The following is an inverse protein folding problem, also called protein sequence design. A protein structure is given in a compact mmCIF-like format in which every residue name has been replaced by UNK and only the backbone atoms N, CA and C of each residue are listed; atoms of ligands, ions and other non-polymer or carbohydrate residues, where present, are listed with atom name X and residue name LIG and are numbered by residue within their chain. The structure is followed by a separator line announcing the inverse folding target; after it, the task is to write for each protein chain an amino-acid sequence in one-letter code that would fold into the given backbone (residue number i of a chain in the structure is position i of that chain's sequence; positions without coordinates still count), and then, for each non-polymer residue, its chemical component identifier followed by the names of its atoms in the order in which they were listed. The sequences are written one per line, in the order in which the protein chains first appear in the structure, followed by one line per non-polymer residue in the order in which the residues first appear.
data_IF_828174842533
#
_entry.id   IF_828174842533
#
_cell.length_a   1.000
_cell.length_b   1.000
_cell.length_c   1.000
_cell.angle_alpha   90.00
_cell.angle_beta   90.00
_cell.angle_gamma   90.00
#
_symmetry.space_group_name_H-M   'P 1'
#
loop_
_entity.id
_entity.type
_entity.pdbx_description
1 polymer ?
#
# COMPACT_ATOMS: atom_id res chain seq x y z
N UNK A 1 0.37 7.73 90.54
CA UNK A 1 -1.47 7.17 90.56
C UNK A 1 -2.09 7.03 89.71
N UNK A 2 -2.15 5.70 88.34
CA UNK A 2 -2.76 5.31 88.05
C UNK A 2 -4.46 6.06 87.87
N UNK A 3 -4.06 5.98 86.18
CA UNK A 3 -5.50 5.95 86.01
C UNK A 3 -5.67 5.65 84.36
N UNK A 4 -6.07 4.56 83.93
CA UNK A 4 -6.19 3.84 82.75
C UNK A 4 -7.35 4.33 81.84
N UNK A 5 -7.10 4.47 80.70
CA UNK A 5 -8.16 5.27 79.80
C UNK A 5 -8.16 4.26 78.62
N UNK A 6 -9.09 3.62 78.19
CA UNK A 6 -9.45 2.63 77.14
C UNK A 6 -9.79 3.39 76.02
N UNK A 7 -8.57 2.67 75.13
CA UNK A 7 -9.25 2.85 73.61
C UNK A 7 -10.10 1.99 72.77
N UNK A 8 -10.88 2.51 72.41
CA UNK A 8 -11.86 2.08 71.56
C UNK A 8 -11.47 2.67 70.34
N UNK A 9 -11.46 1.10 68.95
CA UNK A 9 -11.16 1.44 67.95
C UNK A 9 -11.95 1.58 66.84
N UNK A 10 -12.13 2.92 66.38
CA UNK A 10 -13.18 2.97 64.79
C UNK A 10 -12.66 2.47 63.98
N UNK A 11 -13.46 1.44 63.50
CA UNK A 11 -13.25 0.95 62.20
C UNK A 11 -13.83 1.98 61.47
N UNK A 12 -13.22 2.45 60.37
CA UNK A 12 -13.06 3.12 59.04
C UNK A 12 -13.22 1.75 57.90
N UNK A 13 -14.61 1.46 57.73
CA UNK A 13 -14.96 0.83 56.63
C UNK A 13 -14.05 1.24 54.69
N UNK A 14 -13.12 1.18 54.54
CA UNK A 14 -12.77 1.59 53.36
C UNK A 14 -13.73 0.78 52.30
N UNK A 15 -14.36 0.87 51.48
CA UNK A 15 -15.15 0.45 50.34
C UNK A 15 -14.35 0.69 48.87
N UNK A 16 -13.86 -0.70 49.10
CA UNK A 16 -12.98 -1.03 47.73
C UNK A 16 -14.17 -0.92 46.59
N UNK A 17 -14.44 0.68 45.95
CA UNK A 17 -14.99 0.36 44.64
C UNK A 17 -14.32 -0.28 43.11
N UNK A 18 -14.32 -1.89 43.17
CA UNK A 18 -13.92 -2.32 41.69
C UNK A 18 -14.28 -2.17 40.54
N UNK A 19 -13.73 -1.17 40.15
CA UNK A 19 -14.07 -0.51 38.73
C UNK A 19 -14.03 -2.10 37.72
N UNK A 20 -14.74 -2.65 37.73
CA UNK A 20 -15.03 -4.03 36.89
C UNK A 20 -14.69 -3.65 35.05
N UNK A 21 -13.62 -3.35 34.79
CA UNK A 21 -12.64 -3.30 33.27
C UNK A 21 -13.88 -4.22 32.25
N UNK A 22 -14.75 -3.92 31.84
CA UNK A 22 -16.17 -4.69 30.95
C UNK A 22 -15.11 -4.85 30.17
N UNK A 23 -13.61 -5.66 29.83
CA UNK A 23 -13.62 -5.75 28.37
C UNK A 23 -14.66 -6.38 27.50
N UNK A 24 -15.37 -6.01 26.55
CA UNK A 24 -16.69 -5.87 25.86
C UNK A 24 -16.28 -7.00 25.08
N UNK A 25 -16.51 -8.62 24.93
CA UNK A 25 -16.61 -10.00 24.30
C UNK A 25 -16.79 -9.27 23.00
N UNK A 26 -15.63 -9.84 22.14
CA UNK A 26 -16.06 -9.24 20.59
C UNK A 26 -17.62 -9.73 20.07
N UNK A 27 -18.25 -8.68 19.54
CA UNK A 27 -19.40 -9.00 19.06
C UNK A 27 -19.52 -10.25 18.06
N UNK A 28 -20.50 -11.19 18.70
CA UNK A 28 -20.01 -12.46 17.61
C UNK A 28 -20.78 -12.74 15.63
N UNK A 29 -20.85 -11.25 15.40
CA UNK A 29 -21.62 -11.10 14.27
C UNK A 29 -20.37 -10.37 13.23
N UNK A 30 -19.18 -10.10 13.51
CA UNK A 30 -18.19 -9.09 13.06
C UNK A 30 -17.53 -10.67 12.22
N UNK A 31 -17.79 -11.53 10.79
CA UNK A 31 -17.09 -12.09 10.39
C UNK A 31 -15.46 -10.93 10.06
N UNK A 32 -14.79 -11.03 10.68
CA UNK A 32 -13.57 -10.59 10.59
C UNK A 32 -12.53 -11.29 9.89
N UNK A 33 -12.57 -12.40 8.72
CA UNK A 33 -12.06 -13.53 8.53
C UNK A 33 -10.76 -13.92 9.17
N UNK A 34 -9.72 -14.44 8.86
CA UNK A 34 -8.19 -14.90 9.29
C UNK A 34 -7.19 -14.69 8.75
N UNK A 35 -5.86 -13.97 9.25
CA UNK A 35 -4.72 -14.75 8.49
C UNK A 35 -4.46 -16.07 9.00
N UNK A 36 -3.64 -16.51 7.59
CA UNK A 36 -3.18 -17.90 7.74
C UNK A 36 -2.36 -17.98 6.68
N UNK A 37 -1.27 -18.43 7.55
CA UNK A 37 0.05 -18.66 6.39
C UNK A 37 0.19 -19.47 5.02
N UNK A 38 0.13 -19.03 3.91
CA UNK A 38 0.28 -19.52 2.88
C UNK A 38 1.72 -20.51 2.32
N UNK A 39 2.04 -21.06 1.20
CA UNK A 39 2.63 -21.53 0.42
C UNK A 39 4.13 -20.39 0.83
N UNK A 40 5.28 -21.00 0.62
CA UNK A 40 6.61 -20.10 0.32
C UNK A 40 6.63 -19.46 -1.54
N UNK A 41 6.65 -18.56 -1.48
CA UNK A 41 7.57 -18.09 -2.73
C UNK A 41 8.70 -18.66 -3.18
N UNK A 42 9.13 -18.88 -4.19
CA UNK A 42 10.50 -19.32 -5.16
C UNK A 42 11.67 -18.77 -5.04
N UNK A 43 11.69 -17.36 -4.71
CA UNK A 43 12.47 -16.50 -3.93
C UNK A 43 11.98 -15.69 -2.80
N UNK A 44 12.94 -15.19 -2.22
CA UNK A 44 12.32 -13.95 -0.70
C UNK A 44 12.55 -13.11 -2.25
N UNK A 45 11.52 -11.70 -1.70
CA UNK A 45 11.25 -10.88 -2.51
C UNK A 45 10.96 -9.49 -1.66
N UNK A 46 11.16 -8.39 -1.98
CA UNK A 46 10.55 -7.17 -1.11
C UNK A 46 10.43 -5.88 -2.12
N UNK A 47 9.56 -5.03 -2.26
CA UNK A 47 9.17 -3.66 -3.62
C UNK A 47 9.09 -4.85 -4.63
N UNK A 48 8.76 -6.21 -4.83
CA UNK A 48 8.08 -6.75 -5.75
C UNK A 48 7.01 -6.01 -6.66
N UNK A 49 6.65 -6.07 -7.69
CA UNK A 49 5.09 -5.92 -7.99
C UNK A 49 3.82 -7.48 -7.58
N UNK A 50 3.11 -7.22 -7.58
CA UNK A 50 1.81 -8.30 -7.22
C UNK A 50 0.78 -7.90 -8.97
N UNK A 51 0.50 -8.68 -9.44
CA UNK A 51 -0.51 -8.47 -10.35
C UNK A 51 -1.37 -9.94 -10.41
N UNK A 52 -2.91 -9.63 -10.14
CA UNK A 52 -3.47 -10.62 -10.59
C UNK A 52 -4.38 -10.81 -11.98
N UNK A 53 -4.50 -11.45 -12.35
CA UNK A 53 -3.60 -11.96 -13.93
C UNK A 53 -5.49 -12.34 -14.57
N UNK A 54 -5.98 -12.43 -15.56
CA UNK A 54 -7.34 -12.31 -15.90
C UNK A 54 -7.66 -13.85 -16.17
N UNK A 55 -6.78 -14.81 -15.88
CA UNK A 55 -6.91 -16.33 -15.36
C UNK A 55 -7.34 -16.81 -13.66
N UNK A 56 -6.86 -15.40 -12.93
CA UNK A 56 -7.02 -15.88 -11.87
C UNK A 56 -5.85 -15.81 -10.84
N UNK A 57 -4.36 -15.94 -11.89
CA UNK A 57 -3.62 -16.49 -11.58
C UNK A 57 -2.62 -14.97 -10.40
N UNK A 58 -1.90 -14.81 -10.20
CA UNK A 58 -1.02 -13.57 -9.48
C UNK A 58 0.32 -13.55 -10.39
N UNK A 59 0.76 -12.74 -11.00
CA UNK A 59 2.12 -12.49 -11.24
C UNK A 59 2.81 -11.65 -10.25
N UNK A 60 4.37 -12.08 -10.00
CA UNK A 60 5.01 -11.46 -8.81
C UNK A 60 6.17 -11.50 -9.52
N UNK A 61 6.42 -10.36 -9.90
CA UNK A 61 7.66 -9.71 -10.51
C UNK A 61 8.66 -8.57 -9.86
N UNK A 62 10.25 -9.32 -10.22
CA UNK A 62 11.28 -8.04 -9.74
C UNK A 62 11.36 -7.75 -8.48
N UNK A 63 11.66 -6.96 -7.81
CA UNK A 63 11.84 -7.08 -6.31
C UNK A 63 13.61 -7.37 -5.64
N UNK A 64 13.84 -7.11 -4.49
CA UNK A 64 15.16 -7.63 -3.83
C UNK A 64 14.94 -8.55 -2.90
N UNK A 65 16.37 -9.41 -2.67
CA UNK A 65 16.39 -10.10 -1.67
C UNK A 65 16.67 -9.27 -0.55
N UNK A 66 17.81 -8.49 -0.60
CA UNK A 66 19.11 -7.40 0.11
C UNK A 66 19.18 -6.14 -0.75
N UNK A 67 19.80 -5.26 0.07
CA UNK A 67 20.23 -4.20 -0.78
C UNK A 67 21.08 -4.71 -2.26
N UNK A 68 20.86 -3.99 -3.26
CA UNK A 68 21.49 -4.16 -4.27
C UNK A 68 21.28 -5.76 -4.97
N UNK A 69 20.72 -6.14 -4.49
CA UNK A 69 20.52 -7.86 -5.09
C UNK A 69 18.97 -7.99 -5.76
N UNK A 70 18.81 -7.38 -6.80
CA UNK A 70 17.34 -7.03 -7.34
C UNK A 70 17.13 -8.21 -8.45
N UNK A 71 15.59 -8.49 -8.35
CA UNK A 71 15.64 -9.78 -9.31
C UNK A 71 14.51 -9.51 -10.30
N UNK A 72 15.68 -10.37 -11.78
CA UNK A 72 14.53 -9.99 -13.21
C UNK A 72 13.62 -11.09 -13.54
N UNK A 73 13.82 -12.22 -12.49
CA UNK A 73 12.64 -13.26 -12.12
C UNK A 73 11.41 -12.96 -11.92
N UNK A 74 10.28 -13.73 -12.30
CA UNK A 74 9.34 -13.28 -12.19
C UNK A 74 8.43 -14.66 -11.81
N UNK A 75 7.52 -14.92 -11.22
CA UNK A 75 6.71 -16.23 -10.83
C UNK A 75 4.94 -16.07 -10.62
N UNK A 76 4.44 -17.26 -10.73
CA UNK A 76 2.65 -17.24 -10.78
C UNK A 76 2.38 -18.07 -9.68
N UNK A 77 1.50 -17.12 -8.62
CA UNK A 77 1.02 -18.11 -7.59
C UNK A 77 0.05 -18.49 -8.32
N UNK A 78 -0.81 -19.60 -8.38
CA UNK A 78 -2.33 -20.09 -8.50
C UNK A 78 -2.64 -20.10 -7.26
N UNK A 79 -4.01 -19.79 -7.17
CA UNK A 79 -4.85 -19.69 -5.84
C UNK A 79 -5.62 -20.87 -5.95
N UNK A 80 -5.62 -21.50 -7.04
CA UNK A 80 -6.46 -23.41 -7.00
C UNK A 80 -5.56 -24.31 -6.03
N UNK A 81 -4.51 -24.22 -6.69
CA UNK A 81 -3.13 -25.32 -5.68
C UNK A 81 -2.51 -24.32 -4.63
N UNK A 82 -2.58 -23.23 -4.21
CA UNK A 82 -1.45 -22.46 -3.78
C UNK A 82 -0.01 -22.92 -3.68
N UNK A 83 0.41 -22.85 -4.72
CA UNK A 83 1.85 -23.09 -5.30
C UNK A 83 1.91 -21.97 -6.27
N UNK A 84 3.59 -21.77 -6.12
CA UNK A 84 4.46 -21.11 -7.24
C UNK A 84 4.87 -21.77 -8.11
N UNK A 85 5.44 -21.13 -9.18
CA UNK A 85 5.93 -21.70 -10.49
C UNK A 85 6.45 -20.50 -10.96
N UNK A 86 7.48 -20.58 -11.60
CA UNK A 86 8.70 -19.73 -12.48
C UNK A 86 7.90 -19.37 -13.67
N UNK A 87 8.21 -18.28 -14.15
CA UNK A 87 7.47 -17.97 -15.74
C UNK A 87 8.60 -17.04 -16.33
N UNK A 88 8.27 -16.27 -17.36
CA UNK A 88 9.64 -15.46 -17.65
C UNK A 88 10.36 -14.62 -17.31
N UNK A 89 11.34 -14.02 -17.47
CA UNK A 89 12.29 -12.93 -16.69
C UNK A 89 11.79 -11.88 -17.67
N UNK A 90 12.25 -10.65 -16.82
CA UNK A 90 12.39 -9.21 -17.43
C UNK A 90 13.72 -9.11 -18.05
N UNK A 91 13.44 -8.01 -18.86
CA UNK A 91 14.81 -7.82 -19.34
C UNK A 91 16.23 -7.23 -18.36
N UNK A 92 15.35 -6.62 -17.49
CA UNK A 92 16.33 -5.71 -16.47
C UNK A 92 16.10 -5.97 -14.74
N UNK A 93 17.07 -6.63 -14.20
CA UNK A 93 16.48 -6.63 -12.26
C UNK A 93 16.13 -5.38 -12.41
N UNK A 94 15.02 -5.49 -11.50
CA UNK A 94 14.25 -4.16 -10.74
C UNK A 94 13.67 -4.37 -9.45
N UNK A 95 13.57 -3.30 -8.96
CA UNK A 95 13.06 -2.74 -7.45
C UNK A 95 12.24 -1.20 -7.24
N UNK A 96 10.78 -1.85 -6.37
CA UNK A 96 10.26 -0.17 -6.35
C UNK A 96 9.86 0.20 -7.76
N UNK A 97 9.45 -0.10 -8.50
CA UNK A 97 8.63 -0.26 -10.18
C UNK A 97 7.43 -0.03 -9.75
N UNK A 98 6.54 -0.04 -11.00
CA UNK A 98 5.18 0.00 -10.60
C UNK A 98 4.79 -0.81 -11.81
N UNK A 99 3.59 -1.91 -11.38
CA UNK A 99 3.21 -2.50 -12.48
C UNK A 99 1.36 -2.44 -11.97
N UNK A 100 0.45 -2.60 -13.57
CA UNK A 100 -0.96 -2.13 -13.57
C UNK A 100 -0.89 -3.37 -15.01
N UNK A 101 -2.12 -4.11 -14.63
CA UNK A 101 -3.18 -4.97 -15.36
C UNK A 101 -3.65 -4.02 -16.27
N UNK A 102 -3.58 -4.33 -17.51
CA UNK A 102 -4.26 -3.59 -18.82
C UNK A 102 -5.26 -3.88 -19.14
N UNK A 103 -6.34 -3.18 -19.92
CA UNK A 103 -7.61 -3.82 -20.65
C UNK A 103 -6.93 -5.00 -21.91
N UNK A 104 -6.23 -5.19 -22.15
CA UNK A 104 -5.98 -5.87 -23.14
C UNK A 104 -5.10 -7.31 -22.31
N UNK A 105 -5.69 -7.47 -21.19
CA UNK A 105 -4.84 -8.75 -20.15
C UNK A 105 -3.58 -9.05 -20.02
N UNK A 106 -2.66 -8.01 -20.86
CA UNK A 106 -1.24 -7.93 -20.27
C UNK A 106 -0.98 -6.88 -19.09
N UNK A 107 0.35 -7.19 -18.91
CA UNK A 107 0.81 -6.53 -17.18
C UNK A 107 1.90 -5.65 -17.73
N UNK A 108 1.47 -4.06 -17.99
CA UNK A 108 2.57 -3.39 -18.39
C UNK A 108 3.06 -3.07 -16.71
N UNK A 109 5.27 -3.11 -16.74
CA UNK A 109 5.62 -3.20 -15.65
C UNK A 109 6.50 -1.87 -16.02
N UNK A 110 6.84 -0.82 -15.48
CA UNK A 110 7.39 0.55 -15.90
C UNK A 110 8.39 1.11 -14.65
N UNK A 111 9.74 1.43 -14.60
CA UNK A 111 10.44 2.13 -14.23
C UNK A 111 11.20 1.21 -12.78
N UNK A 112 11.46 1.81 -11.69
CA UNK A 112 12.23 1.47 -10.41
C UNK A 112 13.61 1.31 -10.78
N UNK A 113 14.73 0.86 -9.60
CA UNK A 113 15.87 0.99 -9.46
C UNK A 113 16.34 0.07 -10.48
N UNK A 114 17.41 0.26 -10.81
CA UNK A 114 18.53 -1.12 -11.32
C UNK A 114 19.90 -0.47 -10.99
N UNK A 115 20.25 -1.47 -10.23
CA UNK A 115 21.55 -0.74 -9.56
C UNK A 115 21.11 0.19 -8.52
N UNK A 116 22.44 1.27 -8.70
CA UNK A 116 22.29 2.42 -8.22
C UNK A 116 21.56 3.52 -8.82
N UNK A 117 20.93 2.95 -10.14
CA UNK A 117 19.89 4.34 -10.69
C UNK A 117 18.89 4.04 -10.92
N UNK A 118 18.08 5.34 -11.36
CA UNK A 118 16.57 4.70 -11.51
C UNK A 118 16.74 4.16 -13.12
N UNK A 119 15.36 3.98 -13.94
CA UNK A 119 15.45 3.10 -15.21
C UNK A 119 13.85 4.13 -15.32
N UNK A 120 13.67 4.65 -17.11
CA UNK A 120 12.90 4.97 -17.40
C UNK A 120 12.55 3.14 -18.48
N UNK A 121 13.00 2.00 -18.19
CA UNK A 121 12.43 1.23 -19.32
C UNK A 121 11.31 0.72 -18.46
N UNK A 122 10.53 0.27 -19.78
CA UNK A 122 9.33 -0.59 -20.04
C UNK A 122 8.95 -1.79 -20.32
N UNK A 123 8.50 -2.66 -20.05
CA UNK A 123 8.23 -4.01 -20.12
C UNK A 123 6.56 -4.29 -20.44
N UNK A 124 6.13 -5.14 -21.37
CA UNK A 124 4.62 -5.66 -21.25
C UNK A 124 5.02 -7.33 -20.98
N UNK A 125 4.34 -8.12 -19.89
CA UNK A 125 4.15 -9.31 -19.73
C UNK A 125 2.82 -9.88 -20.47
N UNK A 126 2.84 -10.69 -21.07
CA UNK A 126 1.70 -11.29 -21.58
C UNK A 126 1.52 -12.98 -20.65
N UNK A 127 0.40 -13.04 -20.57
CA UNK A 127 0.03 -14.08 -19.31
C UNK A 127 -0.13 -15.39 -20.40
N UNK A 128 -0.55 -15.31 -21.39
CA UNK A 128 -0.97 -16.15 -22.74
C UNK A 128 0.57 -17.00 -22.95
N UNK A 129 1.30 -16.02 -22.79
CA UNK A 129 2.92 -16.65 -23.71
C UNK A 129 3.70 -16.82 -22.18
N UNK A 130 3.68 -16.46 -21.35
CA UNK A 130 4.43 -15.84 -20.05
C UNK A 130 6.11 -15.44 -20.19
N UNK A 131 5.83 -14.60 -21.44
CA UNK A 131 7.18 -14.14 -22.05
C UNK A 131 6.74 -11.72 -21.42
N UNK A 132 7.88 -11.46 -20.99
CA UNK A 132 7.88 -10.02 -20.87
C UNK A 132 8.22 -9.65 -22.29
N UNK A 133 7.92 -8.08 -22.99
CA UNK A 133 8.43 -8.00 -24.21
C UNK A 133 8.90 -6.52 -23.65
N UNK A 134 9.79 -5.90 -24.23
CA UNK A 134 10.18 -4.02 -24.17
C UNK A 134 9.83 -3.45 -25.07
N UNK A 135 8.99 -2.20 -24.11
CA UNK A 135 8.70 -1.32 -24.97
C UNK A 135 8.97 -0.07 -25.08
N UNK A 136 8.61 0.46 -26.19
CA UNK A 136 9.23 1.95 -25.40
C UNK A 136 9.12 2.61 -24.25
N UNK A 137 9.91 3.23 -23.79
CA UNK A 137 10.60 3.60 -22.69
C UNK A 137 9.30 5.28 -22.15
N UNK A 138 9.67 5.22 -20.48
CA UNK A 138 8.85 6.79 -19.92
C UNK A 138 9.81 7.80 -20.27
N UNK A 139 9.07 8.74 -20.45
CA UNK A 139 10.02 10.00 -20.76
C UNK A 139 11.14 10.67 -20.11
N UNK A 140 10.72 10.27 -19.02
CA UNK A 140 12.01 9.94 -17.13
C UNK A 140 11.98 9.13 -16.62
N UNK A 141 13.18 9.17 -16.52
CA UNK A 141 13.61 7.63 -15.45
C UNK A 141 13.22 8.45 -13.68
N UNK A 142 12.16 6.92 -13.47
CA UNK A 142 11.76 7.18 -11.91
C UNK A 142 11.79 5.71 -11.17
N UNK A 143 12.02 5.84 -10.18
CA UNK A 143 12.06 4.64 -9.06
C UNK A 143 10.42 5.28 -8.06
N UNK A 144 9.91 4.43 -7.11
CA UNK A 144 8.96 4.60 -6.51
C UNK A 144 8.22 5.00 -6.83
N UNK A 145 7.59 5.08 -8.32
CA UNK A 145 6.31 5.81 -9.05
C UNK A 145 4.65 5.24 -8.64
N UNK A 146 4.28 5.73 -9.35
CA UNK A 146 2.72 5.49 -8.61
C UNK A 146 2.61 5.31 -10.27
N UNK A 147 1.69 4.15 -10.87
CA UNK A 147 0.21 3.93 -11.88
C UNK A 147 -0.71 3.54 -11.41
N UNK A 148 -1.93 4.35 -12.02
CA UNK A 148 -2.99 4.37 -12.17
C UNK A 148 -3.36 4.46 -13.69
N UNK A 149 -4.44 2.64 -13.52
CA UNK A 149 -5.52 2.56 -14.49
C UNK A 149 -6.02 3.54 -14.66
N UNK A 150 -6.87 4.69 -16.26
CA UNK A 150 -7.53 5.32 -16.33
C UNK A 150 -9.13 4.88 -16.73
N UNK A 151 -9.82 5.50 -17.13
CA UNK A 151 -11.40 4.52 -17.02
C UNK A 151 -11.28 4.78 -18.97
N UNK A 152 -10.55 5.44 -19.66
CA UNK A 152 -10.26 4.99 -21.28
C UNK A 152 -9.01 4.16 -21.52
N UNK A 153 -8.99 3.34 -20.45
CA UNK A 153 -7.53 1.95 -20.44
C UNK A 153 -6.16 2.36 -20.60
N UNK A 154 -6.10 3.86 -20.62
CA UNK A 154 -4.74 4.23 -20.34
C UNK A 154 -3.99 4.21 -19.10
N UNK A 155 -2.89 4.09 -19.22
CA UNK A 155 -2.44 4.52 -17.38
C UNK A 155 -1.47 5.89 -17.20
N UNK A 156 -1.85 6.47 -16.09
CA UNK A 156 -1.19 7.36 -15.58
C UNK A 156 -0.40 6.81 -14.69
N UNK A 157 1.03 8.02 -14.96
CA UNK A 157 2.36 7.55 -14.31
C UNK A 157 2.65 9.05 -13.39
N UNK A 158 2.74 9.34 -12.65
CA UNK A 158 3.11 10.26 -11.91
C UNK A 158 4.18 10.00 -10.69
N UNK A 159 5.14 11.08 -10.31
CA UNK A 159 6.03 11.18 -9.33
C UNK A 159 7.44 10.48 -9.42
N UNK A 160 7.18 9.78 -8.53
CA UNK A 160 8.37 8.75 -8.19
C UNK A 160 10.06 9.89 -7.84
N UNK A 161 11.05 8.81 -7.71
CA UNK A 161 12.53 9.22 -7.23
C UNK A 161 13.29 9.52 -8.73
N UNK A 162 13.83 10.71 -9.52
CA UNK A 162 14.21 10.77 -10.19
C UNK A 162 15.76 10.33 -10.30
N UNK A 163 17.28 10.64 -10.91
CA UNK A 163 18.27 10.03 -10.90
C UNK A 163 18.66 11.03 -9.50
N UNK A 164 19.54 10.63 -8.70
CA UNK A 164 20.52 11.30 -7.65
C UNK A 164 19.42 11.13 -6.42
N UNK A 165 19.15 9.99 -5.98
CA UNK A 165 17.88 9.87 -4.98
C UNK A 165 18.47 9.80 -3.50
N UNK A 166 19.26 10.43 -3.11
CA UNK A 166 20.08 10.48 -1.80
C UNK A 166 19.94 11.92 -1.34
N UNK A 167 19.06 12.96 -2.07
CA UNK A 167 19.36 14.16 -1.61
C UNK A 167 17.76 15.29 -1.70
N UNK A 168 17.23 16.10 -0.91
CA UNK A 168 16.17 17.10 -1.15
C UNK A 168 16.13 17.37 -2.40
N UNK A 169 15.55 16.95 -3.73
CA UNK A 169 15.11 17.74 -5.06
C UNK A 169 15.43 16.37 -6.16
N UNK A 170 15.72 14.87 -5.45
CA UNK A 170 15.64 13.94 -6.48
C UNK A 170 14.03 13.48 -7.09
N UNK A 171 13.02 14.01 -6.13
CA UNK A 171 11.80 13.63 -6.59
C UNK A 171 10.81 14.44 -7.78
N UNK A 172 10.24 13.77 -8.65
CA UNK A 172 9.51 14.50 -9.10
C UNK A 172 8.26 15.22 -9.46
N UNK A 173 8.13 15.97 -10.38
CA UNK A 173 6.55 16.89 -10.43
C UNK A 173 6.22 16.01 -11.97
N UNK A 174 7.01 15.25 -12.96
CA UNK A 174 6.83 15.10 -14.19
C UNK A 174 5.60 13.90 -14.38
N UNK A 175 4.80 13.89 -14.78
CA UNK A 175 3.76 12.64 -15.04
C UNK A 175 3.11 12.72 -16.39
N UNK A 176 3.24 11.47 -17.18
CA UNK A 176 3.41 10.31 -18.61
C UNK A 176 1.81 9.92 -18.55
N UNK A 177 1.69 9.92 -19.61
CA UNK A 177 -0.13 8.88 -19.86
C UNK A 177 0.96 8.26 -20.55
N UNK A 178 0.69 6.39 -20.12
CA UNK A 178 1.49 5.25 -21.09
C UNK A 178 -0.08 5.35 -22.03
N UNK A 179 -0.24 5.69 -23.22
CA UNK A 179 -1.22 5.23 -24.15
C UNK A 179 -1.45 3.10 -24.40
N UNK A 180 -2.60 3.04 -24.27
CA UNK A 180 -2.41 1.46 -24.37
C UNK A 180 -2.93 1.27 -25.62
N UNK A 181 -3.21 1.71 -26.42
CA UNK A 181 -3.56 1.67 -27.77
C UNK A 181 -1.98 1.89 -29.08
N UNK A 182 -1.57 2.86 -28.62
CA UNK A 182 -0.03 2.95 -29.44
C UNK A 182 0.99 2.14 -28.70
N UNK A 183 0.98 1.82 -27.34
CA UNK A 183 2.00 0.94 -26.21
C UNK A 183 3.47 2.34 -25.93
N UNK A 184 3.27 3.31 -26.39
CA UNK A 184 3.81 4.54 -26.04
C UNK A 184 3.67 5.31 -24.86
N UNK A 185 4.44 6.11 -24.14
CA UNK A 185 4.43 7.19 -23.24
C UNK A 185 4.75 8.37 -24.14
N UNK A 186 3.50 9.34 -23.17
CA UNK A 186 3.93 10.75 -23.52
C UNK A 186 4.04 11.68 -22.29
N UNK A 187 4.40 12.84 -22.16
CA UNK A 187 3.88 14.00 -21.13
C UNK A 187 2.78 14.20 -20.94
N UNK A 188 2.45 14.68 -19.63
CA UNK A 188 0.97 15.15 -19.52
C UNK A 188 1.30 16.55 -18.75
N UNK A 189 0.12 17.16 -17.94
CA UNK A 189 0.57 18.09 -17.46
C UNK A 189 1.47 17.56 -15.85
N UNK A 190 1.99 18.95 -15.11
CA UNK A 190 2.96 18.51 -14.50
C UNK A 190 2.49 18.69 -13.05
N UNK A 191 2.57 17.81 -11.96
CA UNK A 191 2.37 18.36 -10.52
C UNK A 191 2.67 19.36 -9.89
N UNK A 192 1.69 19.88 -9.07
CA UNK A 192 2.56 21.33 -8.39
C UNK A 192 3.43 20.84 -7.28
N UNK A 193 3.40 19.50 -6.87
CA UNK A 193 4.79 19.18 -5.63
C UNK A 193 5.18 18.21 -6.51
N UNK A 194 6.77 17.93 -6.40
CA UNK A 194 7.14 16.95 -6.70
C UNK A 194 7.46 15.76 -5.65
N UNK A 195 6.75 14.36 -5.58
CA UNK A 195 6.78 13.24 -4.96
C UNK A 195 6.84 12.69 -5.14
N UNK A 196 7.51 11.03 -4.28
CA UNK A 196 7.88 10.06 -4.14
C UNK A 196 7.13 9.20 -2.83
N UNK A 197 6.75 8.17 -2.78
CA UNK A 197 5.51 7.41 -2.16
C UNK A 197 4.60 7.68 -1.70
N UNK A 198 3.69 8.44 -2.70
CA UNK A 198 2.19 9.27 -3.01
C UNK A 198 1.95 7.90 -2.95
N UNK A 199 0.53 7.86 -2.58
CA UNK A 199 -0.57 7.44 -2.78
C UNK A 199 -1.69 7.92 -4.09
N UNK A 200 -2.18 7.00 -4.94
CA UNK A 200 -2.66 7.50 -6.07
C UNK A 200 -3.87 6.50 -6.22
N UNK A 201 -5.48 7.55 -6.19
CA UNK A 201 -6.86 6.57 -5.92
C UNK A 201 -7.49 6.99 -7.22
N UNK A 202 -7.52 6.26 -8.33
CA UNK A 202 -8.78 6.30 -8.79
C UNK A 202 -10.33 6.46 -8.20
N UNK A 203 -10.96 8.11 -8.53
CA UNK A 203 -12.09 8.54 -7.93
C UNK A 203 -13.33 8.18 -8.76
N UNK A 204 -14.67 8.16 -8.59
CA UNK A 204 -15.22 7.76 -8.96
C UNK A 204 -16.12 8.32 -10.41
N UNK A 205 -15.17 9.56 -10.16
CA UNK A 205 -15.99 11.03 -11.94
C UNK A 205 -14.73 10.35 -12.40
N UNK A 206 -13.74 9.40 -11.98
CA UNK A 206 -12.59 8.75 -13.15
C UNK A 206 -11.23 10.30 -12.51
N UNK A 207 -11.48 11.00 -12.07
CA UNK A 207 -10.16 11.76 -11.79
C UNK A 207 -9.44 10.83 -10.91
N UNK A 208 -7.88 11.18 -10.79
CA UNK A 208 -7.30 10.41 -9.87
C UNK A 208 -6.88 11.07 -8.81
N UNK A 209 -6.75 10.97 -7.25
CA UNK A 209 -6.12 11.78 -6.41
C UNK A 209 -5.08 11.13 -5.91
N UNK A 210 -4.25 12.45 -5.69
CA UNK A 210 -2.75 12.31 -5.42
C UNK A 210 -2.48 12.64 -3.96
N UNK A 211 -1.96 11.64 -3.27
CA UNK A 211 -1.77 12.08 -1.52
C UNK A 211 -0.75 12.03 -1.18
N UNK A 212 -0.04 12.60 -0.17
CA UNK A 212 0.92 12.94 0.29
C UNK A 212 2.28 12.72 -0.43
N UNK A 213 3.16 11.55 0.47
CA UNK A 213 4.45 11.84 -0.52
C UNK A 213 5.69 12.32 0.26
N UNK A 214 6.30 12.02 -0.28
CA UNK A 214 8.08 12.82 0.27
C UNK A 214 8.82 13.95 -1.17
N UNK A 215 9.15 15.39 -1.28
CA UNK A 215 9.58 15.91 -1.74
C UNK A 215 10.49 16.53 -1.16
N UNK A 216 11.31 18.17 -0.89
CA UNK A 216 11.90 18.32 -0.04
C UNK A 216 11.59 17.41 1.34
N UNK A 217 10.09 18.17 1.77
CA UNK A 217 9.83 17.34 3.10
C UNK A 217 8.85 16.66 2.81
N UNK A 218 8.60 15.59 4.07
CA UNK A 218 6.77 15.03 4.11
C UNK A 218 5.55 15.89 3.56
N UNK A 219 4.50 15.14 3.02
CA UNK A 219 3.73 16.56 2.56
C UNK A 219 2.81 15.80 3.16
N UNK A 220 1.75 16.80 3.88
CA UNK A 220 0.38 16.82 3.85
C UNK A 220 -0.61 17.23 2.38
N UNK A 221 0.05 17.74 1.79
CA UNK A 221 -0.60 18.38 0.05
C UNK A 221 -1.22 17.01 -0.58
N UNK A 222 -2.40 17.36 -0.99
CA UNK A 222 -3.31 16.71 -2.38
C UNK A 222 -3.42 17.37 -3.51
N UNK A 223 -3.68 16.37 -4.52
CA UNK A 223 -3.50 16.88 -5.90
C UNK A 223 -4.47 15.87 -6.40
N UNK A 224 -5.79 16.58 -7.39
CA UNK A 224 -6.60 15.79 -8.18
C UNK A 224 -5.92 15.89 -9.69
N UNK A 225 -5.56 14.72 -10.29
CA UNK A 225 -5.71 14.81 -11.77
C UNK A 225 -7.09 14.49 -12.62
N UNK A 226 -7.05 15.57 -13.74
CA UNK A 226 -8.17 15.39 -14.72
C UNK A 226 -8.18 14.88 -15.66
N UNK A 227 -7.92 13.53 -16.17
CA UNK A 227 -7.59 12.91 -17.35
C UNK A 227 -8.63 13.68 -18.78
N UNK A 228 -9.31 14.34 -18.78
CA UNK A 228 -9.92 15.20 -19.71
C UNK A 228 -8.97 16.19 -20.15
N UNK A 229 -8.48 16.90 -19.22
CA UNK A 229 -7.68 18.27 -19.64
C UNK A 229 -6.62 17.64 -19.40
N UNK A 230 -6.01 16.57 -19.06
CA UNK A 230 -4.76 16.32 -18.96
C UNK A 230 -4.12 17.27 -17.71
N UNK A 231 -4.64 17.78 -16.83
CA UNK A 231 -4.11 18.90 -15.49
C UNK A 231 -4.63 18.44 -14.44
N UNK A 232 -2.86 18.55 -13.14
CA UNK A 232 -3.31 18.56 -12.29
C UNK A 232 -4.33 20.10 -11.46
N UNK A 233 -4.38 19.78 -10.49
CA UNK A 233 -5.35 20.99 -9.00
C UNK A 233 -5.16 20.58 -7.93
N UNK A 234 -4.79 21.16 -7.21
CA UNK A 234 -4.71 21.20 -5.22
C UNK A 234 -5.91 21.48 -5.08
N UNK A 235 -6.23 20.71 -4.34
CA UNK A 235 -7.70 20.02 -3.46
C UNK A 235 -7.45 20.35 -1.82
N UNK A 236 -7.95 19.98 -1.12
CA UNK A 236 -7.63 19.72 0.42
C UNK A 236 -6.71 19.22 0.86
N UNK A 237 -6.09 19.94 1.99
CA UNK A 237 -4.52 19.13 2.62
C UNK A 237 -4.95 18.04 3.72
N UNK A 238 -4.33 17.23 3.49
CA UNK A 238 -4.25 16.09 5.06
C UNK A 238 -4.05 17.03 6.04
N UNK A 239 -4.78 16.23 7.42
CA UNK A 239 -4.43 16.70 8.44
C UNK A 239 -2.60 16.81 9.11
N UNK A 240 -1.86 15.45 8.55
CA UNK A 240 -0.68 15.14 8.80
C UNK A 240 0.03 14.85 7.40
N UNK A 241 1.02 15.44 7.74
CA UNK A 241 2.21 15.00 6.39
C UNK A 241 2.28 13.26 6.49
N UNK A 242 2.29 12.93 5.61
CA UNK A 242 2.29 11.05 5.21
C UNK A 242 3.30 10.94 3.81
N UNK A 243 4.22 9.77 4.14
CA UNK A 243 4.25 9.08 2.72
C UNK A 243 4.87 7.81 2.99
N UNK A 244 4.72 6.93 1.77
CA UNK A 244 4.61 5.23 2.20
C UNK A 244 3.86 4.47 3.17
N UNK A 245 2.27 5.27 3.09
CA UNK A 245 1.19 5.25 3.93
C UNK A 245 0.27 4.33 2.87
N UNK A 246 -1.26 4.05 3.41
CA UNK A 246 -1.76 3.11 2.54
C UNK A 246 -3.05 4.19 2.49
N UNK A 247 -3.72 4.01 0.84
CA UNK A 247 -5.16 4.51 0.88
C UNK A 247 -5.73 3.30 0.39
N UNK A 248 -7.41 3.44 0.03
CA UNK A 248 -8.22 2.75 -0.32
C UNK A 248 -9.38 3.55 -0.52
N UNK A 249 -10.32 3.16 -1.92
CA UNK A 249 -11.30 3.48 -2.29
C UNK A 249 -12.68 2.97 -1.24
N UNK A 250 -13.32 3.72 -0.80
CA UNK A 250 -14.84 3.33 0.08
C UNK A 250 -15.64 3.15 -0.30
N UNK A 251 -16.65 2.20 -0.42
CA UNK A 251 -17.92 2.08 -0.94
C UNK A 251 -18.95 3.29 -1.29
N UNK A 252 -18.60 4.12 -0.33
CA UNK A 252 -19.20 5.30 -0.94
C UNK A 252 -18.70 6.41 -1.59
N UNK A 253 -17.67 6.35 -2.37
CA UNK A 253 -16.81 6.85 -2.77
C UNK A 253 -15.49 7.83 -2.54
N UNK A 254 -15.85 8.12 -0.89
CA UNK A 254 -14.72 8.56 -0.44
C UNK A 254 -13.20 7.61 -0.25
N UNK A 255 -12.39 8.42 0.10
CA UNK A 255 -10.83 7.35 0.06
C UNK A 255 -10.53 7.41 1.70
N UNK A 256 -10.04 6.72 1.82
CA UNK A 256 -9.46 6.01 3.13
C UNK A 256 -7.81 6.30 3.00
N UNK A 257 -7.24 6.81 4.34
CA UNK A 257 -5.34 7.16 3.73
C UNK A 257 -5.10 6.94 5.27
N UNK A 258 -4.25 5.84 5.70
CA UNK A 258 -4.11 5.64 7.14
C UNK A 258 -2.37 5.24 6.46
N UNK A 259 -1.97 5.17 8.05
CA UNK A 259 -0.68 5.01 8.72
C UNK A 259 0.51 5.78 7.99
N UNK A 260 1.66 5.43 7.49
CA UNK A 260 2.73 5.82 7.09
C UNK A 260 3.62 6.72 8.29
N UNK A 261 4.17 7.71 7.44
CA UNK A 261 5.38 8.01 8.52
C UNK A 261 5.66 9.58 8.14
N UNK A 262 5.41 10.87 8.85
CA UNK A 262 5.87 12.00 8.92
C UNK A 262 6.86 12.43 8.70
N UNK A 263 7.87 11.93 8.92
CA UNK A 263 9.74 11.99 8.87
C UNK A 263 10.23 10.84 8.27
N UNK A 264 11.41 11.08 8.60
CA UNK A 264 12.25 10.01 7.46
C UNK A 264 12.58 8.49 7.74
N UNK A 265 12.52 7.54 7.15
CA UNK A 265 12.21 6.18 7.56
C UNK A 265 12.44 6.11 9.09
N UNK A 266 12.00 4.86 9.60
CA UNK A 266 12.26 4.65 11.34
C UNK A 266 11.63 5.91 12.50
N UNK A 267 11.21 6.82 11.56
CA UNK A 267 11.19 7.69 12.75
C UNK A 267 9.60 8.30 11.99
N UNK A 268 8.75 8.20 13.12
CA UNK A 268 7.44 9.70 12.92
C UNK A 268 6.44 8.52 12.05
N UNK A 269 6.28 6.97 12.61
CA UNK A 269 5.46 6.33 12.18
C UNK A 269 4.05 6.77 12.68
N UNK A 270 2.81 6.50 11.61
CA UNK A 270 1.81 6.87 12.26
C UNK A 270 0.82 5.75 12.41
N UNK A 271 0.33 6.02 13.20
CA UNK A 271 -1.00 5.32 13.58
C UNK A 271 -2.70 5.68 13.13
N UNK A 272 -2.64 7.37 12.73
CA UNK A 272 -3.92 8.05 12.00
C UNK A 272 -4.39 7.55 10.95
N UNK A 273 -5.19 7.56 10.93
CA UNK A 273 -5.95 8.16 9.35
C UNK A 273 -6.74 8.55 9.36
N UNK A 274 -7.06 9.37 8.00
CA UNK A 274 -8.24 10.14 7.17
C UNK A 274 -8.75 9.94 6.45
N UNK A 275 -9.91 10.64 6.21
CA UNK A 275 -11.01 10.20 5.11
C UNK A 275 -11.17 11.34 4.01
N UNK A 276 -10.37 11.59 2.78
CA UNK A 276 -11.07 12.24 1.94
C UNK A 276 -12.49 12.10 0.82
N UNK A 277 -13.02 13.10 1.13
CA UNK A 277 -14.14 13.63 0.54
C UNK A 277 -13.66 14.28 -1.01
N UNK A 278 -14.33 13.61 -1.92
CA UNK A 278 -13.95 13.93 -3.61
C UNK A 278 -14.94 15.10 -3.99
N UNK A 279 -16.02 15.02 -3.00
CA UNK A 279 -17.17 15.91 -3.73
C UNK A 279 -17.15 17.39 -3.12
N UNK A 280 -16.43 17.73 -1.44
CA UNK A 280 -15.89 18.23 -0.77
C UNK A 280 -14.55 19.20 -1.04
N UNK A 281 -13.95 18.04 -1.59
CA UNK A 281 -12.18 18.13 -1.64
C UNK A 281 -11.77 18.81 -0.69
N UNK A 282 -12.23 17.90 0.81
CA UNK A 282 -11.09 18.04 2.15
C UNK A 282 -11.46 16.44 2.62
N UNK A 283 -10.20 16.69 3.17
CA UNK A 283 -9.92 15.52 4.37
C UNK A 283 -10.80 15.85 6.22
N UNK A 284 -11.02 14.73 6.40
CA UNK A 284 -11.47 14.40 7.51
C UNK A 284 -10.63 13.67 8.46
N UNK A 285 -10.60 13.69 10.12
CA UNK A 285 -10.18 12.25 10.46
C UNK A 285 -11.06 11.30 10.91
N UNK A 286 -10.05 10.04 10.56
CA UNK A 286 -10.91 9.16 10.85
C UNK A 286 -10.26 8.24 12.11
N UNK A 287 -11.18 6.89 12.94
CA UNK A 287 -10.79 6.30 13.69
C UNK A 287 -9.02 5.70 13.40
N UNK A 288 -8.24 6.03 13.99
CA UNK A 288 -6.83 5.07 14.17
C UNK A 288 -6.53 4.07 14.21
N UNK A 289 -5.34 3.20 13.60
CA UNK A 289 -5.53 2.03 13.35
C UNK A 289 -4.80 1.68 14.68
N UNK A 290 -4.82 0.54 15.38
CA UNK A 290 -4.64 0.01 16.38
C UNK A 290 -2.98 0.55 16.71
N UNK A 291 -2.31 -0.36 15.75
CA UNK A 291 -0.90 0.17 15.65
C UNK A 291 0.01 1.24 14.38
N UNK A 292 0.63 1.96 14.77
CA UNK A 292 1.66 2.96 14.01
C UNK A 292 2.36 1.64 12.94
N UNK A 293 1.72 1.98 11.49
CA UNK A 293 2.23 1.22 10.21
C UNK A 293 3.15 1.83 9.17
N UNK A 294 3.75 1.82 8.32
CA UNK A 294 4.58 2.15 7.24
C UNK A 294 4.85 1.57 6.21
N UNK A 295 5.87 1.80 4.95
CA UNK A 295 6.10 1.18 3.86
C UNK A 295 4.57 0.11 3.60
N UNK A 296 3.75 0.46 3.49
CA UNK A 296 2.40 -0.15 3.57
C UNK A 296 2.10 -0.13 1.65
N UNK A 297 1.43 -1.64 1.39
CA UNK A 297 1.01 -1.77 -0.14
C UNK A 297 -0.34 -0.44 0.29
N UNK A 298 -1.00 -0.90 -1.18
CA UNK A 298 -2.10 -0.17 -1.51
C UNK A 298 -3.46 -0.79 -0.48
N UNK A 299 -4.11 -0.24 0.26
CA UNK A 299 -5.01 -1.15 1.10
C UNK A 299 -6.37 -1.92 -0.08
N UNK A 300 -6.39 -3.37 0.61
CA UNK A 300 -7.54 -3.75 -0.58
C UNK A 300 -8.60 -3.66 -0.24
N UNK A 301 -9.72 -3.30 -0.62
CA UNK A 301 -11.07 -3.12 -0.74
C UNK A 301 -11.62 -5.12 -0.86
N UNK A 302 -12.24 -5.68 -0.05
CA UNK A 302 -12.95 -6.60 -0.51
C UNK A 302 -14.47 -6.54 -0.27
N UNK A 303 -14.53 -7.44 -0.84
CA UNK A 303 -16.09 -8.05 -1.50
C UNK A 303 -17.28 -7.33 -0.56
N UNK A 304 -17.17 -7.59 0.93
CA UNK A 304 -17.69 -6.80 1.44
C UNK A 304 -17.94 -5.28 1.95
N UNK A 305 -17.10 -4.53 1.43
CA UNK A 305 -16.91 -3.05 0.83
C UNK A 305 -16.08 -2.82 2.32
N UNK A 306 -15.35 -3.32 3.11
CA UNK A 306 -14.22 -3.73 4.06
C UNK A 306 -13.04 -3.23 3.38
N UNK A 307 -12.29 -2.36 4.19
CA UNK A 307 -11.09 -2.38 3.63
C UNK A 307 -9.59 -2.83 4.48
N UNK A 308 -8.85 -4.32 3.94
CA UNK A 308 -8.18 -4.14 4.40
C UNK A 308 -6.50 -3.51 4.54
N UNK A 309 -5.81 -3.68 5.10
CA UNK A 309 -4.52 -3.13 5.52
C UNK A 309 -4.43 -3.90 6.18
N UNK A 310 -2.62 -4.48 5.74
CA UNK A 310 -1.83 -5.30 6.32
C UNK A 310 -0.12 -4.24 6.12
N UNK A 311 0.68 -5.33 6.64
CA UNK A 311 1.71 -4.68 6.45
C UNK A 311 2.74 -3.39 7.44
N UNK A 312 3.99 -3.59 7.84
CA UNK A 312 4.18 -2.70 9.09
C UNK A 312 3.96 -3.17 10.11
N UNK A 313 3.47 -4.17 10.45
CA UNK A 313 3.13 -4.81 11.86
C UNK A 313 2.48 -6.41 11.60
N UNK A 314 3.16 -7.16 12.23
CA UNK A 314 2.67 -8.62 12.48
C UNK A 314 1.14 -8.95 11.88
N UNK A 315 -0.15 -8.21 12.42
CA UNK A 315 -1.54 -8.10 12.41
C UNK A 315 -2.00 -6.99 10.94
N UNK A 316 -2.75 -7.62 10.38
CA UNK A 316 -3.86 -7.02 9.76
C UNK A 316 -4.91 -6.32 10.29
N UNK A 317 -5.57 -5.57 9.73
CA UNK A 317 -6.30 -4.73 10.29
C UNK A 317 -8.05 -4.42 9.02
N UNK A 318 -9.05 -4.32 9.63
CA UNK A 318 -10.14 -4.05 8.44
C UNK A 318 -10.72 -2.85 9.13
N UNK A 319 -11.22 -2.12 8.12
CA UNK A 319 -11.26 -0.42 7.99
C UNK A 319 -13.18 -0.78 8.03
N UNK A 320 -14.07 -1.16 8.61
CA UNK A 320 -15.45 -1.02 8.54
C UNK A 320 -16.25 0.84 8.10
N UNK A 321 -16.45 1.14 6.64
CA UNK A 321 -17.21 2.64 6.18
C UNK A 321 -17.98 2.94 7.40
N UNK A 322 -18.85 2.02 7.72
CA UNK A 322 -19.86 1.59 7.91
C UNK A 322 -20.19 1.87 9.63
N UNK A 323 -19.01 1.97 10.12
CA UNK A 323 -18.82 1.68 11.49
C UNK A 323 -18.06 2.73 12.13
N UNK A 324 -17.22 3.31 10.99
CA UNK A 324 -16.00 3.75 11.18
C UNK A 324 -14.49 3.61 11.58
N UNK A 325 -14.32 1.90 12.39
CA UNK A 325 -13.77 1.69 13.18
C UNK A 325 -12.51 0.43 12.26
N UNK A 326 -11.37 0.44 13.05
CA UNK A 326 -10.36 -0.69 12.72
C UNK A 326 -11.26 -1.20 13.28
N UNK A 327 -10.51 -2.91 12.99
CA UNK A 327 -10.76 -4.02 13.66
C UNK A 327 -9.79 -4.42 13.10
N UNK A 328 -8.73 -5.63 14.44
CA UNK A 328 -7.87 -6.27 14.77
C UNK A 328 -8.23 -7.71 13.58
N UNK A 329 -7.41 -8.16 12.70
CA UNK A 329 -7.65 -9.58 11.79
C UNK A 329 -7.25 -10.66 12.61
N UNK A 330 -7.88 -11.59 13.24
CA UNK A 330 -7.40 -13.16 13.84
C UNK A 330 -6.61 -13.59 13.39
N UNK A 331 -5.38 -14.32 13.59
CA UNK A 331 -4.22 -14.43 13.10
C UNK A 331 -2.60 -13.14 13.29
N UNK A 332 -1.46 -13.72 12.49
CA UNK A 332 -0.64 -12.81 12.34
C UNK A 332 0.45 -13.41 11.66
N UNK A 333 1.12 -12.43 10.79
CA UNK A 333 2.68 -12.44 10.25
C UNK A 333 3.30 -13.25 11.22
N UNK A 334 4.49 -13.54 10.85
CA UNK A 334 5.48 -13.89 11.64
C UNK A 334 6.29 -12.82 11.76
N UNK A 335 5.78 -11.85 11.64
CA UNK A 335 7.28 -10.34 11.92
C UNK A 335 6.50 -9.51 11.20
N UNK A 336 6.89 -8.38 11.67
CA UNK A 336 6.21 -7.22 10.83
C UNK A 336 6.60 -6.91 9.22
N UNK A 337 5.90 -6.81 8.16
CA UNK A 337 6.05 -6.78 6.49
C UNK A 337 6.53 -5.45 5.99
N UNK A 338 7.33 -5.01 5.94
CA UNK A 338 7.52 -4.12 5.08
C UNK A 338 7.97 -4.07 3.77
N UNK A 339 7.26 -3.08 2.71
CA UNK A 339 7.56 -3.61 0.94
C UNK A 339 6.80 -4.71 0.51
N UNK A 340 5.92 -5.20 1.55
CA UNK A 340 5.08 -6.66 0.84
C UNK A 340 4.14 -6.21 -0.03
N UNK A 341 3.51 -7.23 -0.79
CA UNK A 341 2.39 -6.96 -1.74
C UNK A 341 0.99 -7.12 -1.66
N UNK A 342 -0.14 -6.73 -1.47
CA UNK A 342 -1.60 -7.31 -1.53
C UNK A 342 -1.88 -7.32 -2.81
N UNK A 343 -2.56 -8.33 -2.94
CA UNK A 343 -3.77 -8.67 -3.97
C UNK A 343 -5.16 -9.54 -3.94
N UNK A 344 -5.95 -9.16 -3.82
CA UNK A 344 -7.12 -9.68 -4.23
C UNK A 344 -7.26 -10.72 -5.13
N UNK A 345 -7.40 -11.91 -4.70
CA UNK A 345 -7.99 -12.89 -5.59
C UNK A 345 -9.38 -13.24 -6.07
N UNK A 346 -9.99 -13.58 -7.43
CA UNK A 346 -10.67 -13.65 -7.66
C UNK A 346 -11.72 -14.39 -7.09
N UNK A 347 -11.45 -15.37 -5.85
CA UNK A 347 -12.67 -16.49 -4.97
C UNK A 347 -13.11 -14.83 -3.70
N UNK A 348 -12.27 -14.00 -3.70
CA UNK A 348 -12.23 -13.26 -2.32
C UNK A 348 -11.07 -13.56 -1.28
N UNK A 349 -10.26 -14.04 -1.56
CA UNK A 349 -9.29 -14.05 -0.07
C UNK A 349 -8.53 -12.85 -0.84
N UNK A 350 -7.36 -12.32 0.23
CA UNK A 350 -6.28 -11.83 -0.45
C UNK A 350 -4.52 -12.71 0.15
N UNK A 351 -4.13 -12.59 -1.20
CA UNK A 351 -2.55 -12.86 -0.80
C UNK A 351 -1.75 -12.09 -0.30
N UNK A 352 -0.92 -12.32 0.71
CA UNK A 352 -0.25 -10.92 1.15
C UNK A 352 1.25 -11.89 1.13
N UNK A 353 2.25 -11.08 0.45
CA UNK A 353 3.59 -11.65 0.02
C UNK A 353 4.79 -11.23 0.20
N UNK A 354 5.52 -11.36 1.24
CA UNK A 354 6.91 -11.06 0.94
C UNK A 354 7.06 -10.29 2.33
N UNK A 355 8.06 -9.13 1.43
CA UNK A 355 8.55 -7.85 2.47
C UNK A 355 9.46 -8.15 3.39
N UNK A 356 10.28 -7.17 4.06
CA UNK A 356 10.87 -7.58 4.51
C UNK A 356 10.70 -6.86 6.74
N UNK A 357 11.55 -7.15 7.34
CA UNK A 357 11.37 -6.91 8.88
C UNK A 357 12.12 -5.89 8.97
N UNK A 358 12.73 -5.88 10.26
CA UNK A 358 14.17 -4.85 10.64
C UNK A 358 15.02 -4.91 9.95
N UNK A 359 15.42 -6.00 9.45
CA UNK A 359 16.75 -5.90 8.40
C UNK A 359 16.08 -6.20 6.66
N UNK A 360 17.04 -5.36 5.90
CA UNK A 360 16.87 -5.62 4.81
C UNK A 360 16.72 -6.86 4.36
N UNK A 361 16.78 -7.90 4.77
CA UNK A 361 16.44 -9.21 3.93
C UNK A 361 15.30 -9.55 4.12
N UNK A 362 14.89 -9.86 2.69
CA UNK A 362 13.46 -10.41 2.23
C UNK A 362 12.77 -11.59 2.69
N UNK A 363 11.69 -12.13 2.59
CA UNK A 363 11.03 -13.18 2.59
C UNK A 363 10.65 -14.01 1.55
N UNK A 364 10.35 -15.30 1.66
CA UNK A 364 9.87 -15.84 0.10
C UNK A 364 8.45 -16.01 1.26
N UNK A 365 7.86 -15.91 2.20
CA UNK A 365 6.78 -16.82 3.50
C UNK A 365 5.92 -15.57 2.44
N UNK A 366 4.57 -16.20 2.96
CA UNK A 366 3.27 -15.73 2.55
C UNK A 366 2.47 -15.85 3.11
N UNK A 367 1.28 -15.02 3.50
CA UNK A 367 -0.31 -15.52 4.02
C UNK A 367 -1.41 -15.27 3.31
N UNK A 368 -2.33 -15.49 3.69
CA UNK A 368 -3.67 -16.00 3.23
C UNK A 368 -4.47 -15.09 3.84
N UNK A 369 -5.31 -13.76 3.63
CA UNK A 369 -6.60 -13.46 4.20
C UNK A 369 -7.86 -14.17 4.06
N UNK A 370 -8.51 -14.49 5.23
CA UNK A 370 -9.48 -15.59 4.21
C UNK A 370 -10.80 -14.95 5.00
N UNK A 371 -11.62 -14.32 4.31
CA UNK A 371 -12.80 -13.04 4.47
C UNK A 371 -13.97 -14.28 5.26
#
# INVERSE_FOLDING_TARGET
MRSRALLVPLLTGVSVVGIALATSAPNPNTNTGSLVRGSEMLAPRSGHSATLLPDGRVLIAGGMRRNQDFYRSAELYDPASGKFQPTGEMRVARVGHAAVLLRSGKVLIAGGWVGHDVTDEAELYDPATGKFTVIAPMTTKRGHLAMTLLRDGNVLVTGGAGENDDGPGSSLVAADIFDAATQRFRPTGAMHYARVAQTNTLLPDGRVLLAGGRGAAVTARAEVYDPKTGTFSETGSMLAPRYKHTAGLLPDGRVLLAGGSNERDWHGTLSSAEIYDPQRGTFTAAAALHDARFKLPPAVQLRSGQLLVAGGNPQAELYDARTGKFVVVPGAMSDARHFMSETLLSDGRVLLAGGYAYSPEATAETWIYRP
#
